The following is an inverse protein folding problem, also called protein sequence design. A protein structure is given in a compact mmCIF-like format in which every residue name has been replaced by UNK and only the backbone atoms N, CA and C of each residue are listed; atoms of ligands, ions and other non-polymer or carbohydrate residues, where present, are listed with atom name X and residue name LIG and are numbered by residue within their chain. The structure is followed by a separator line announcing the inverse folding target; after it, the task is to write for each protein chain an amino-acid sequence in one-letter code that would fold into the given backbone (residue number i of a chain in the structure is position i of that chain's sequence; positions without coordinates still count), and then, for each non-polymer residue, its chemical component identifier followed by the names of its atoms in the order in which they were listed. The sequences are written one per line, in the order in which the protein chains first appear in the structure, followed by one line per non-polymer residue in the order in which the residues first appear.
data_IF_877506309146
#
_entry.id   IF_877506309146
#
_cell.length_a   1.000
_cell.length_b   1.000
_cell.length_c   1.000
_cell.angle_alpha   90.00
_cell.angle_beta   90.00
_cell.angle_gamma   90.00
#
_symmetry.space_group_name_H-M   'P 1'
#
loop_
_entity.id
_entity.type
_entity.pdbx_description
1 polymer ?
#
# COMPACT_ATOMS: atom_id res chain seq x y z
N UNK A 1 -7.70 -30.18 -11.31
CA UNK A 1 -7.91 -28.75 -11.53
C UNK A 1 -6.91 -28.27 -10.73
N UNK A 2 -5.21 -28.14 -11.29
CA UNK A 2 -4.73 -27.23 -10.81
C UNK A 2 -3.60 -26.43 -11.36
N UNK A 3 -3.31 -26.36 -12.81
CA UNK A 3 -2.60 -25.60 -13.74
C UNK A 3 -2.74 -24.32 -14.13
N UNK A 4 -4.14 -24.30 -13.47
CA UNK A 4 -4.98 -22.59 -13.81
C UNK A 4 -4.30 -21.77 -12.30
N UNK A 5 -4.23 -22.05 -11.54
CA UNK A 5 -3.79 -20.90 -10.38
C UNK A 5 -2.11 -20.52 -10.61
N UNK A 6 -1.45 -20.86 -11.17
CA UNK A 6 0.09 -20.87 -11.18
C UNK A 6 0.35 -19.85 -12.06
N UNK A 7 -0.75 -20.10 -13.34
CA UNK A 7 -0.67 -18.78 -14.42
C UNK A 7 -1.11 -17.60 -14.17
N UNK A 8 -1.81 -17.87 -13.15
CA UNK A 8 -3.02 -15.91 -12.87
C UNK A 8 -2.11 -15.54 -11.87
N UNK A 9 -1.07 -15.65 -11.44
CA UNK A 9 -0.30 -14.82 -10.79
C UNK A 9 -0.54 -14.43 -9.40
N UNK A 10 -1.22 -15.14 -8.87
CA UNK A 10 -1.55 -15.11 -7.41
C UNK A 10 -0.73 -16.11 -6.49
N UNK A 11 0.01 -15.36 -6.66
CA UNK A 11 1.65 -15.76 -5.54
C UNK A 11 1.82 -14.43 -4.53
N UNK A 12 0.64 -14.27 -4.32
CA UNK A 12 0.83 -13.46 -3.18
C UNK A 12 1.06 -14.29 -1.72
N UNK A 13 0.46 -15.25 -1.57
CA UNK A 13 -0.04 -16.66 -0.37
C UNK A 13 1.78 -16.71 -0.50
N UNK A 14 1.99 -17.39 -1.42
CA UNK A 14 3.83 -17.88 -1.22
C UNK A 14 4.77 -16.48 -0.94
N UNK A 15 4.52 -15.51 -1.05
CA UNK A 15 5.75 -13.77 -1.32
C UNK A 15 5.53 -13.99 0.02
N UNK A 16 4.25 -13.82 0.88
CA UNK A 16 3.56 -13.63 2.21
C UNK A 16 4.19 -14.77 3.11
N UNK A 17 4.43 -16.04 2.77
CA UNK A 17 4.94 -17.21 3.26
C UNK A 17 6.58 -16.98 3.46
N UNK A 18 7.16 -16.67 2.20
CA UNK A 18 8.19 -16.74 2.25
C UNK A 18 9.06 -15.54 3.01
N UNK A 19 8.10 -14.57 3.15
CA UNK A 19 8.64 -13.16 4.24
C UNK A 19 8.55 -13.86 5.54
N UNK A 20 7.47 -14.42 5.85
CA UNK A 20 7.10 -14.78 7.48
C UNK A 20 7.97 -16.08 7.70
N UNK A 21 8.79 -16.32 6.45
CA UNK A 21 10.40 -17.69 7.06
C UNK A 21 11.41 -17.27 6.66
N UNK A 22 11.63 -16.60 6.54
CA UNK A 22 12.77 -15.83 6.57
C UNK A 22 13.40 -14.91 7.60
N UNK A 23 13.98 -15.21 9.04
CA UNK A 23 14.20 -14.39 10.35
C UNK A 23 15.55 -13.53 9.90
N UNK A 24 15.81 -13.13 8.57
CA UNK A 24 17.00 -12.38 8.39
C UNK A 24 16.32 -10.89 7.38
N UNK A 25 15.27 -11.66 7.11
CA UNK A 25 14.29 -10.47 6.08
C UNK A 25 14.41 -9.01 7.03
N UNK A 26 14.92 -8.27 6.78
CA UNK A 26 14.68 -6.41 7.71
C UNK A 26 13.89 -5.97 6.29
N UNK A 27 14.07 -6.20 5.29
CA UNK A 27 13.25 -5.26 4.77
C UNK A 27 12.76 -5.72 3.13
N UNK A 28 11.67 -5.48 2.91
CA UNK A 28 10.72 -5.72 1.73
C UNK A 28 10.30 -4.59 0.67
N UNK A 29 10.12 -5.16 -0.71
CA UNK A 29 9.69 -4.28 -1.78
C UNK A 29 8.88 -4.93 -2.31
N UNK A 30 7.85 -4.13 -2.30
CA UNK A 30 6.62 -4.43 -3.85
C UNK A 30 6.31 -4.02 -4.66
N UNK A 31 6.40 -3.77 -5.54
CA UNK A 31 5.92 -3.20 -6.77
C UNK A 31 4.70 -3.74 -7.91
N UNK A 32 3.46 -3.43 -7.52
CA UNK A 32 2.33 -4.19 -7.87
C UNK A 32 1.50 -3.01 -8.84
N UNK A 33 0.56 -4.32 -9.77
CA UNK A 33 -0.33 -3.57 -10.82
C UNK A 33 -1.87 -3.74 -10.12
N UNK A 34 -1.55 -5.36 -9.51
CA UNK A 34 -2.52 -5.45 -9.30
C UNK A 34 -3.27 -5.65 -7.13
N UNK A 35 -4.24 -4.92 -6.78
CA UNK A 35 -5.01 -5.22 -5.70
C UNK A 35 -5.79 -6.02 -5.55
N UNK A 36 -6.25 -6.88 -6.17
CA UNK A 36 -6.89 -7.65 -6.14
C UNK A 36 -6.79 -8.81 -4.85
N UNK A 37 -7.79 -10.22 -4.72
CA UNK A 37 -8.08 -10.91 -3.69
C UNK A 37 -6.76 -11.73 -3.60
N UNK A 38 -5.78 -11.93 -4.61
CA UNK A 38 -4.92 -12.66 -4.91
C UNK A 38 -3.28 -11.96 -4.62
N UNK A 39 -3.66 -10.90 -4.74
CA UNK A 39 -1.77 -9.75 -4.49
C UNK A 39 -1.26 -10.22 -2.84
N UNK A 40 -0.20 -9.76 -3.09
CA UNK A 40 0.77 -9.91 -1.51
C UNK A 40 0.52 -9.28 -0.84
N UNK A 41 0.09 -7.74 -1.14
CA UNK A 41 -0.59 -6.78 0.24
C UNK A 41 -2.19 -6.78 0.74
N UNK A 42 -2.77 -7.55 -0.63
CA UNK A 42 -3.55 -7.86 0.40
C UNK A 42 -4.28 -9.23 1.25
N UNK A 43 -2.70 -10.32 0.91
CA UNK A 43 -2.46 -11.36 2.15
C UNK A 43 -1.65 -10.80 3.20
N UNK A 44 -1.13 -10.07 3.11
CA UNK A 44 -0.56 -8.93 4.13
C UNK A 44 -1.41 -8.21 5.17
N UNK A 45 -2.33 -7.80 4.56
CA UNK A 45 -3.53 -6.85 5.58
C UNK A 45 -3.86 -8.16 5.98
N UNK A 46 -4.68 -9.42 5.34
CA UNK A 46 -5.76 -10.56 6.47
C UNK A 46 -4.19 -10.73 7.09
N UNK A 47 -3.22 -10.80 7.08
CA UNK A 47 -2.13 -11.43 8.09
C UNK A 47 -2.01 -10.74 9.33
N UNK A 48 -1.80 -9.55 8.88
CA UNK A 48 -1.96 -8.22 10.14
C UNK A 48 -3.01 -8.19 10.63
N UNK A 49 -4.39 -8.19 9.98
CA UNK A 49 -5.53 -8.32 10.61
C UNK A 49 -6.00 -9.97 11.63
N UNK A 50 -5.77 -10.69 11.14
CA UNK A 50 -5.66 -12.28 12.43
C UNK A 50 -4.40 -11.98 13.19
N UNK A 51 -3.23 -11.32 13.29
CA UNK A 51 -2.29 -11.01 14.01
C UNK A 51 -2.55 -10.55 14.93
N UNK A 52 -3.74 -9.37 14.58
CA UNK A 52 -4.21 -8.31 15.89
C UNK A 52 -5.54 -9.28 16.76
N UNK A 53 -6.07 -10.06 15.93
CA UNK A 53 -7.08 -10.71 16.43
C UNK A 53 -7.04 -11.84 17.70
N UNK A 54 -5.34 -12.35 17.15
CA UNK A 54 -4.91 -13.35 18.19
C UNK A 54 -4.04 -13.21 18.91
N UNK A 55 -4.35 -11.84 19.81
CA UNK A 55 -3.01 -10.88 20.90
C UNK A 55 -1.91 -10.49 20.38
N UNK A 56 -1.63 -10.70 19.13
CA UNK A 56 -0.05 -10.25 18.54
C UNK A 56 0.97 -10.71 18.50
N UNK A 57 0.64 -12.70 18.08
CA UNK A 57 0.98 -13.42 18.11
C UNK A 57 1.45 -13.51 16.20
N UNK A 58 2.49 -12.78 16.01
CA UNK A 58 3.35 -12.54 14.83
C UNK A 58 4.34 -13.69 14.86
N UNK A 59 4.38 -14.12 13.49
CA UNK A 59 5.18 -15.38 12.55
C UNK A 59 6.45 -14.33 12.82
N UNK A 60 7.45 -15.38 12.95
CA UNK A 60 9.00 -14.50 13.04
C UNK A 60 9.64 -13.97 12.48
N UNK A 61 9.19 -14.30 10.92
CA UNK A 61 9.92 -13.63 10.21
C UNK A 61 9.54 -11.74 9.85
N UNK A 62 8.04 -11.97 10.43
CA UNK A 62 7.36 -10.53 10.56
C UNK A 62 8.19 -9.41 11.25
N UNK A 63 8.84 -10.20 12.95
CA UNK A 63 8.97 -9.46 13.67
C UNK A 63 10.38 -9.02 13.45
N UNK A 64 11.23 -9.56 12.48
CA UNK A 64 11.97 -9.35 11.93
C UNK A 64 12.20 -8.34 10.85
N UNK A 65 11.28 -7.86 10.42
CA UNK A 65 10.50 -6.26 9.24
C UNK A 65 11.08 -5.14 9.48
N UNK A 66 11.94 -4.65 9.48
CA UNK A 66 11.97 -3.11 9.82
C UNK A 66 11.96 -2.36 8.77
N UNK A 67 12.07 -2.58 7.31
CA UNK A 67 11.99 -1.24 6.53
C UNK A 67 10.67 -2.24 5.42
N UNK A 68 9.94 -1.28 4.59
CA UNK A 68 9.16 -1.51 3.54
C UNK A 68 8.58 -0.52 2.70
N UNK A 69 8.99 -0.93 1.62
CA UNK A 69 8.29 -0.23 -0.01
C UNK A 69 7.39 -0.37 -0.35
N UNK A 70 6.49 0.00 -0.64
CA UNK A 70 5.41 -0.02 -1.56
C UNK A 70 4.92 0.43 -2.66
N UNK A 71 5.21 0.00 -4.04
CA UNK A 71 5.40 1.06 -5.05
C UNK A 71 3.98 0.97 -6.13
N UNK A 72 2.80 1.48 -6.46
CA UNK A 72 2.73 1.29 -7.58
C UNK A 72 2.89 2.07 -8.91
N UNK A 73 3.77 1.24 -9.75
CA UNK A 73 3.66 1.66 -11.59
C UNK A 73 2.88 2.62 -11.66
N UNK A 74 3.52 3.40 -12.40
CA UNK A 74 2.59 4.33 -13.22
C UNK A 74 1.70 3.32 -14.16
N UNK A 75 0.62 3.51 -14.71
CA UNK A 75 -0.10 3.25 -15.53
C UNK A 75 0.67 4.10 -17.25
N UNK A 76 0.81 3.30 -17.54
CA UNK A 76 1.39 3.31 -19.36
C UNK A 76 0.29 3.46 -19.91
N UNK A 77 0.58 3.62 -21.24
CA UNK A 77 -0.85 3.85 -22.15
C UNK A 77 -1.22 2.45 -22.61
N UNK A 78 -0.46 1.54 -22.52
CA UNK A 78 -1.11 -0.10 -22.17
C UNK A 78 -2.29 -0.27 -20.89
N UNK A 79 -1.78 0.06 -20.35
CA UNK A 79 -2.73 -0.09 -19.22
C UNK A 79 -3.64 0.93 -18.12
N UNK A 80 -3.79 1.81 -19.23
CA UNK A 80 -4.67 3.18 -18.81
C UNK A 80 -6.03 3.01 -18.45
N UNK A 81 -6.76 2.01 -18.33
CA UNK A 81 -7.80 1.47 -17.87
C UNK A 81 -8.13 0.38 -16.83
N UNK A 82 -6.71 0.33 -16.35
CA UNK A 82 -6.92 -0.57 -14.93
C UNK A 82 -7.05 0.68 -13.73
N UNK A 83 -7.90 0.57 -12.76
CA UNK A 83 -7.62 1.11 -11.55
C UNK A 83 -6.43 1.19 -10.75
N UNK A 84 -4.94 1.35 -10.97
CA UNK A 84 -3.98 1.46 -10.10
C UNK A 84 -3.71 1.91 -8.84
N UNK A 85 -5.21 2.39 -8.59
CA UNK A 85 -4.58 2.69 -7.30
C UNK A 85 -4.75 1.52 -5.40
N UNK A 86 -3.56 1.87 -5.04
CA UNK A 86 -3.64 0.64 -3.86
C UNK A 86 -5.27 1.10 -2.73
N UNK A 87 -5.93 0.23 -2.24
CA UNK A 87 -6.58 0.42 -1.51
C UNK A 87 -6.28 0.65 -0.06
N UNK A 88 -6.93 1.78 0.40
CA UNK A 88 -6.35 2.69 1.70
C UNK A 88 -6.58 1.56 2.99
N UNK A 89 -7.12 0.96 3.33
CA UNK A 89 -7.05 0.25 4.24
C UNK A 89 -5.67 -0.59 4.17
N UNK A 90 -5.59 -1.32 3.32
CA UNK A 90 -4.08 -1.93 2.55
C UNK A 90 -2.96 -0.94 3.42
N UNK A 91 -3.10 0.36 3.17
CA UNK A 91 -2.03 0.76 3.78
C UNK A 91 -1.62 1.34 4.92
N UNK A 92 -3.20 1.24 5.34
CA UNK A 92 -3.05 1.59 6.88
C UNK A 92 -2.89 0.74 7.62
N UNK A 93 -3.22 -1.21 7.34
CA UNK A 93 -2.37 -1.90 7.88
C UNK A 93 -1.05 -2.06 8.24
N UNK A 94 -0.33 -1.50 7.28
CA UNK A 94 1.06 -2.36 7.01
C UNK A 94 1.87 -1.57 8.36
N UNK A 95 1.50 -0.19 9.25
CA UNK A 95 2.16 -0.11 10.19
C UNK A 95 1.92 -0.70 11.45
N UNK A 96 1.20 -1.58 11.20
CA UNK A 96 0.67 -2.53 12.68
C UNK A 96 1.52 -3.79 12.72
N UNK A 97 2.56 -4.16 11.63
CA UNK A 97 3.39 -4.88 11.97
C UNK A 97 4.67 -4.40 12.34
N UNK A 98 5.27 -5.30 13.48
CA UNK A 98 5.37 -5.58 14.61
C UNK A 98 7.80 -5.22 14.13
N UNK A 99 8.14 -3.76 14.86
CA UNK A 99 9.46 -3.54 14.55
C UNK A 99 9.49 -3.25 13.50
N UNK A 100 8.35 -2.50 12.48
CA UNK A 100 8.51 -1.85 11.52
C UNK A 100 8.92 -0.30 11.82
N UNK A 101 10.50 -0.17 11.04
CA UNK A 101 10.68 1.01 11.29
C UNK A 101 10.58 2.68 10.25
N UNK A 102 10.46 1.81 8.96
CA UNK A 102 10.65 2.87 8.10
C UNK A 102 9.34 2.24 6.84
N UNK A 103 8.71 3.23 6.63
CA UNK A 103 8.23 2.88 4.99
C UNK A 103 7.83 3.56 4.29
N UNK A 104 8.39 2.98 2.72
CA UNK A 104 8.20 4.02 1.63
C UNK A 104 7.12 3.77 1.04
N UNK A 105 6.20 4.69 0.57
CA UNK A 105 4.78 4.55 -0.52
C UNK A 105 5.06 5.60 -1.65
N UNK A 106 5.24 5.10 -2.62
CA UNK A 106 4.94 5.40 -4.17
C UNK A 106 3.75 5.25 -4.67
N UNK A 107 3.10 6.48 -5.65
CA UNK A 107 2.26 6.45 -6.32
C UNK A 107 0.86 5.88 -5.65
N UNK A 108 0.47 6.27 -4.51
CA UNK A 108 -0.49 6.02 -3.63
C UNK A 108 -1.80 6.87 -3.63
N UNK A 109 -3.26 6.46 -4.42
CA UNK A 109 -4.08 7.70 -4.56
C UNK A 109 -5.33 6.97 -3.31
N UNK A 110 -5.25 7.76 -2.65
CA UNK A 110 -6.64 7.27 -1.42
C UNK A 110 -7.67 8.33 -2.17
N UNK A 111 -8.75 6.87 -2.76
CA UNK A 111 -9.66 7.07 -3.26
C UNK A 111 -10.78 6.59 -1.96
N UNK A 112 -11.19 7.36 -1.17
CA UNK A 112 -12.76 6.43 0.00
C UNK A 112 -13.53 6.30 -1.02
N UNK A 113 -13.57 5.10 -1.33
CA UNK A 113 -14.89 4.51 -2.33
C UNK A 113 -15.83 5.09 -1.64
N UNK A 114 -16.96 5.15 -1.98
CA UNK A 114 -18.64 5.45 -1.43
C UNK A 114 -18.86 3.91 -0.55
N UNK A 115 -18.00 3.10 -0.15
CA UNK A 115 -18.08 2.15 0.65
C UNK A 115 -18.07 2.24 2.28
N UNK A 116 -19.07 3.08 2.47
CA UNK A 116 -19.34 3.39 3.99
C UNK A 116 -19.20 2.05 4.87
N UNK A 117 -18.94 0.96 4.84
CA UNK A 117 -18.43 -0.23 5.45
C UNK A 117 -16.65 0.26 5.91
N UNK A 118 -16.11 0.35 5.71
CA UNK A 118 -14.75 0.24 6.12
C UNK A 118 -14.50 1.60 7.46
N UNK A 119 -14.64 1.44 8.53
CA UNK A 119 -14.78 1.98 9.82
C UNK A 119 -13.43 2.65 9.98
N UNK A 120 -13.77 3.89 9.29
CA UNK A 120 -12.09 4.63 9.67
C UNK A 120 -11.55 5.42 10.80
N UNK A 121 -12.06 4.97 11.99
CA UNK A 121 -11.26 4.37 13.13
C UNK A 121 -10.83 3.60 13.40
N UNK A 122 -11.05 2.28 12.53
CA UNK A 122 -10.22 1.29 12.73
C UNK A 122 -9.12 1.25 11.97
N UNK A 123 -8.83 2.64 11.34
CA UNK A 123 -8.02 2.54 9.86
C UNK A 123 -6.96 3.62 10.83
N UNK A 124 -6.95 4.16 12.01
CA UNK A 124 -5.82 5.08 12.52
C UNK A 124 -4.56 3.81 12.34
N UNK A 125 -3.77 4.96 12.38
CA UNK A 125 -2.16 3.91 12.53
C UNK A 125 -2.22 3.84 13.94
N UNK A 126 -2.63 3.18 14.70
CA UNK A 126 -2.44 2.53 15.93
C UNK A 126 -0.78 2.84 16.86
N UNK A 127 -1.28 3.51 17.54
CA UNK A 127 -0.09 3.98 18.80
C UNK A 127 0.80 2.88 19.04
N UNK A 128 0.33 1.77 18.52
CA UNK A 128 1.48 0.44 19.17
C UNK A 128 2.45 0.86 17.36
N UNK A 129 2.18 1.65 16.92
CA UNK A 129 3.16 1.50 15.37
C UNK A 129 4.41 1.96 15.89
N UNK A 130 5.30 1.07 15.46
CA UNK A 130 6.85 1.59 15.50
C UNK A 130 7.40 2.49 14.61
N UNK A 131 6.56 2.80 13.39
CA UNK A 131 7.50 3.43 12.17
C UNK A 131 8.27 5.14 12.78
N UNK A 132 9.53 5.28 12.22
CA UNK A 132 10.38 6.06 12.93
C UNK A 132 9.75 6.90 11.99
N UNK A 133 10.27 6.46 10.11
CA UNK A 133 10.24 7.06 8.66
C UNK A 133 9.31 6.69 7.93
N UNK A 134 8.61 7.84 7.91
CA UNK A 134 7.68 7.69 6.54
C UNK A 134 8.27 8.92 5.44
N UNK A 135 8.43 8.09 4.32
CA UNK A 135 8.49 8.58 3.32
C UNK A 135 7.29 8.44 2.08
N UNK A 136 6.53 9.20 1.51
CA UNK A 136 5.56 9.55 0.74
C UNK A 136 5.93 10.06 -0.81
N UNK A 137 6.22 9.21 -2.01
CA UNK A 137 6.42 10.17 -3.16
C UNK A 137 5.47 9.85 -3.98
N UNK A 138 5.15 10.93 -4.48
CA UNK A 138 3.57 10.86 -5.85
C UNK A 138 2.35 10.29 -5.54
N UNK A 139 2.28 10.50 -3.78
CA UNK A 139 0.93 10.08 -3.29
C UNK A 139 -0.10 11.25 -3.44
N UNK A 140 -1.15 10.76 -3.87
CA UNK A 140 -2.41 11.50 -3.67
C UNK A 140 -3.41 11.60 -3.05
N UNK A 141 -3.38 12.64 -1.71
CA UNK A 141 -4.17 12.72 -0.20
C UNK A 141 -5.17 13.43 -0.38
N UNK A 142 -5.93 13.31 -1.59
CA UNK A 142 -7.45 14.11 -1.59
C UNK A 142 -8.04 14.18 -0.17
N UNK A 143 -8.84 13.13 0.09
CA UNK A 143 -9.33 12.91 1.26
C UNK A 143 -9.34 13.30 2.66
N UNK A 144 -9.39 14.57 3.49
CA UNK A 144 -9.44 15.01 4.74
C UNK A 144 -9.14 13.35 5.71
N UNK A 145 -10.05 12.30 5.72
CA UNK A 145 -9.50 11.54 6.26
C UNK A 145 -8.39 10.62 6.37
N UNK A 146 -8.15 10.36 5.02
CA UNK A 146 -7.08 9.90 4.69
C UNK A 146 -5.79 10.91 5.42
N UNK A 147 -6.09 11.90 5.13
CA UNK A 147 -4.85 13.07 6.07
C UNK A 147 -4.72 12.73 7.12
N UNK A 148 -5.96 12.80 8.13
CA UNK A 148 -6.51 12.59 9.44
C UNK A 148 -5.50 11.50 9.44
N UNK A 149 -5.74 10.43 9.20
CA UNK A 149 -5.18 9.04 9.46
C UNK A 149 -3.91 8.92 9.49
N UNK A 150 -3.04 9.34 8.55
CA UNK A 150 -1.51 9.83 8.37
C UNK A 150 -1.16 10.28 8.97
N UNK A 151 -1.92 11.74 8.91
CA UNK A 151 -1.43 12.81 10.33
C UNK A 151 -1.59 12.38 11.49
N UNK A 152 -1.99 11.57 11.98
CA UNK A 152 -2.40 10.67 13.32
C UNK A 152 -1.42 9.57 13.39
N UNK A 153 -0.52 9.85 12.86
CA UNK A 153 0.73 9.26 12.93
C UNK A 153 1.28 8.09 13.94
N UNK A 154 1.86 7.47 13.79
CA UNK A 154 2.98 6.49 14.72
C UNK A 154 3.49 7.65 15.70
N UNK A 155 3.03 7.25 17.46
CA UNK A 155 3.67 8.46 18.54
C UNK A 155 5.49 8.12 18.04
N UNK A 156 5.71 7.06 17.96
CA UNK A 156 7.37 7.31 17.75
C UNK A 156 8.00 7.72 15.52
N UNK A 157 6.79 8.42 15.32
CA UNK A 157 7.28 8.68 14.20
C UNK A 157 8.08 10.22 14.24
N UNK A 158 9.24 9.97 13.41
CA UNK A 158 10.72 11.10 13.60
C UNK A 158 11.15 12.01 12.80
N UNK A 159 10.74 10.80 11.58
CA UNK A 159 10.88 12.19 9.87
C UNK A 159 9.58 11.52 9.16
N UNK A 160 9.36 12.59 8.61
CA UNK A 160 8.19 12.33 7.24
C UNK A 160 8.96 13.12 6.27
N UNK A 161 9.11 12.86 4.89
CA UNK A 161 9.53 13.26 4.19
C UNK A 161 8.30 13.28 2.56
N UNK A 162 8.04 14.56 2.09
CA UNK A 162 7.06 14.58 0.80
C UNK A 162 7.53 14.37 -0.30
N UNK A 163 7.93 14.12 -1.52
CA UNK A 163 8.14 13.68 -3.06
C UNK A 163 7.15 13.94 -3.61
N UNK A 164 6.67 15.54 -3.88
CA UNK A 164 5.45 15.64 -5.21
C UNK A 164 6.28 15.87 -6.33
N UNK A 165 5.96 15.36 -7.39
CA UNK A 165 6.29 15.11 -8.86
C UNK A 165 4.87 16.39 -9.01
N UNK A 166 5.11 17.57 -9.37
CA UNK A 166 4.60 18.74 -9.62
C UNK A 166 4.44 18.75 -11.40
N UNK A 167 4.85 17.48 -12.17
CA UNK A 167 4.77 16.76 -13.19
C UNK A 167 2.94 16.72 -13.28
N UNK A 168 2.24 17.71 -13.24
CA UNK A 168 0.69 17.83 -13.66
C UNK A 168 0.55 17.39 -15.02
N UNK A 169 0.19 16.13 -15.49
CA UNK A 169 -0.29 16.12 -16.77
C UNK A 169 -1.33 17.09 -17.14
N UNK A 170 -0.26 18.07 -17.89
CA UNK A 170 -1.06 18.59 -18.64
C UNK A 170 -1.68 17.64 -19.94
N UNK A 171 -3.18 17.09 -19.49
CA UNK A 171 -3.77 16.50 -20.25
C UNK A 171 -3.14 17.46 -21.50
N UNK A 172 -2.87 16.68 -22.60
CA UNK A 172 -3.10 18.07 -23.84
C UNK A 172 -4.06 17.76 -24.29
N UNK A 173 -4.74 19.12 -23.96
CA UNK A 173 -6.38 20.02 -24.59
C UNK A 173 -6.29 19.68 -25.96
N UNK A 174 -7.76 18.62 -25.64
CA UNK A 174 -8.54 18.45 -27.42
C UNK A 174 -8.18 19.94 -27.73
N UNK A 175 -7.58 20.06 -28.51
CA UNK A 175 -7.69 21.50 -29.82
C UNK A 175 -6.87 20.50 -30.26
N UNK A 176 -6.73 20.50 -31.97
CA UNK A 176 -7.74 21.33 -32.78
C UNK A 176 -8.61 20.15 -33.74
N UNK A 177 -9.55 21.19 -34.26
CA UNK A 177 -10.69 20.21 -35.18
C UNK A 177 -10.05 20.59 -36.27
N UNK A 178 -9.47 19.33 -37.14
CA UNK A 178 -9.02 19.30 -38.60
C UNK A 178 -10.76 19.20 -38.90
N UNK A 179 -10.91 20.38 -39.63
CA UNK A 179 -12.34 20.55 -40.91
C UNK A 179 -11.21 20.82 -41.81
N UNK A 180 -11.32 19.85 -42.45
CA UNK A 180 -11.07 19.86 -44.14
C UNK A 180 -12.49 19.95 -45.15
N UNK A 181 -12.34 21.29 -45.47
CA UNK A 181 -13.99 21.36 -46.34
C UNK A 181 -13.26 20.61 -47.43
#
# INVERSE_FOLDING_TARGET
MSKTLINAGEDGGLEALLIATLPRLEGVKFVTLQHEHGSTLYRLDRIISGGLEIKGVWVEGFQTLQSMAVGVPLATWLNAFQDTSLPFHIVMSLPRIPHLESMYLNHLECQVGDDATVDLHSLQIDASSEVKRLFLDNCNMRSRDCQTAIYGAPQKLKDIAFRFNTASSRRPNSLDQYSYQ
#
